data_IF_046337193764
#
_entry.id   IF_046337193764
#
_cell.length_a   1.000
_cell.length_b   1.000
_cell.length_c   1.000
_cell.angle_alpha   90.00
_cell.angle_beta   90.00
_cell.angle_gamma   90.00
#
_symmetry.space_group_name_H-M   'P 1'
#
loop_
_entity.id
_entity.type
_entity.pdbx_description
1 polymer ?
#
# COMPACT_ATOMS: atom_id res chain seq x y z
N UNK A 1 -51.51 6.41 64.63
CA UNK A 1 -51.04 7.76 64.76
C UNK A 1 -49.70 7.44 64.79
N UNK A 2 -48.64 7.34 64.54
CA UNK A 2 -48.47 9.12 63.37
C UNK A 2 -47.85 8.13 61.60
N UNK A 3 -48.16 9.16 60.77
CA UNK A 3 -47.69 8.74 59.29
C UNK A 3 -45.99 9.64 59.65
N UNK A 4 -45.23 9.02 58.76
CA UNK A 4 -43.84 9.33 58.35
C UNK A 4 -43.79 9.51 57.22
N UNK A 5 -44.10 10.52 56.29
CA UNK A 5 -43.96 10.87 54.76
C UNK A 5 -42.16 11.34 54.79
N UNK A 6 -41.50 10.79 53.86
CA UNK A 6 -40.49 11.76 53.40
C UNK A 6 -39.64 10.88 52.29
N UNK A 7 -39.07 11.15 50.74
CA UNK A 7 -39.00 10.65 49.78
C UNK A 7 -37.28 10.70 49.81
N UNK A 8 -37.03 9.17 49.45
CA UNK A 8 -36.10 8.73 48.72
C UNK A 8 -35.92 9.18 47.34
N UNK A 9 -35.70 10.05 46.80
CA UNK A 9 -35.52 9.96 45.33
C UNK A 9 -34.23 9.09 44.80
N UNK A 10 -34.40 8.42 44.34
CA UNK A 10 -33.37 7.72 43.62
C UNK A 10 -33.21 8.27 42.26
N UNK A 11 -31.72 8.33 42.28
CA UNK A 11 -31.09 8.88 41.33
C UNK A 11 -31.53 8.08 40.02
N UNK A 12 -31.74 8.46 38.75
CA UNK A 12 -31.47 7.78 37.52
C UNK A 12 -29.89 7.89 37.15
N UNK A 13 -29.51 6.95 37.33
CA UNK A 13 -27.98 6.98 36.99
C UNK A 13 -28.28 7.24 34.99
N UNK A 14 -28.13 7.82 34.59
CA UNK A 14 -27.91 7.99 32.96
C UNK A 14 -26.14 6.99 32.90
N UNK A 15 -26.91 5.93 31.96
CA UNK A 15 -25.76 5.65 31.59
C UNK A 15 -25.19 6.51 30.15
N UNK A 16 -24.11 7.74 30.01
CA UNK A 16 -24.06 7.79 28.60
C UNK A 16 -23.13 6.86 28.79
N UNK A 17 -23.26 5.66 27.93
CA UNK A 17 -22.27 4.83 27.03
C UNK A 17 -21.69 5.98 25.99
N UNK A 18 -20.02 6.69 26.65
CA UNK A 18 -19.49 6.93 25.67
C UNK A 18 -19.29 5.58 24.24
N UNK A 19 -20.29 5.69 23.34
CA UNK A 19 -19.70 5.34 22.50
C UNK A 19 -18.26 5.50 21.81
N UNK A 20 -17.24 4.42 21.32
CA UNK A 20 -15.97 4.66 21.40
C UNK A 20 -16.21 5.67 19.66
N UNK A 21 -15.80 6.91 19.36
CA UNK A 21 -15.55 8.22 18.72
C UNK A 21 -15.47 7.60 17.36
N UNK A 22 -16.40 7.14 16.66
CA UNK A 22 -16.35 6.39 15.11
C UNK A 22 -15.99 7.86 13.91
N UNK A 23 -14.48 8.26 14.62
CA UNK A 23 -14.07 9.75 13.96
C UNK A 23 -12.74 10.04 13.30
N UNK A 24 -11.98 8.30 12.98
CA UNK A 24 -10.61 8.79 12.05
C UNK A 24 -10.61 7.37 11.33
N UNK A 25 -11.44 6.92 10.80
CA UNK A 25 -11.45 5.87 9.57
C UNK A 25 -11.57 6.12 8.54
N UNK A 26 -10.69 7.48 7.71
CA UNK A 26 -10.90 7.50 6.48
C UNK A 26 -9.21 7.82 6.02
N UNK A 27 -8.40 7.45 6.54
CA UNK A 27 -6.94 7.72 6.15
C UNK A 27 -6.72 6.23 5.71
N UNK A 28 -7.34 5.04 5.76
CA UNK A 28 -6.53 4.20 5.50
C UNK A 28 -6.38 3.73 3.73
N UNK A 29 -6.83 4.18 3.26
CA UNK A 29 -6.75 3.82 1.61
C UNK A 29 -6.97 5.07 0.88
N UNK A 30 -6.14 5.96 1.15
CA UNK A 30 -5.92 7.01 -0.09
C UNK A 30 -4.84 6.29 -1.12
N UNK A 31 -4.87 6.66 -2.11
CA UNK A 31 -3.84 6.39 -3.21
C UNK A 31 -2.48 6.33 -2.96
N UNK A 32 -1.55 5.71 -2.87
CA UNK A 32 -0.20 5.80 -2.23
C UNK A 32 0.78 5.42 -3.83
N UNK A 33 2.16 5.59 -3.73
CA UNK A 33 2.73 5.01 -4.47
C UNK A 33 4.26 5.14 -3.18
N UNK A 34 4.79 3.73 -3.90
CA UNK A 34 6.11 3.53 -2.75
C UNK A 34 7.18 3.07 -4.29
N UNK A 35 7.96 3.82 -4.53
CA UNK A 35 9.17 4.29 -4.94
C UNK A 35 9.95 2.87 -4.62
N UNK A 36 10.29 1.55 -5.37
CA UNK A 36 11.30 0.79 -5.65
C UNK A 36 12.31 0.65 -6.22
N UNK A 37 13.72 0.94 -5.89
CA UNK A 37 14.71 1.01 -6.67
C UNK A 37 15.36 -0.11 -6.83
N UNK A 38 16.21 -0.42 -7.88
CA UNK A 38 17.26 -1.46 -8.02
C UNK A 38 18.48 -1.00 -8.44
N UNK A 39 19.46 -1.76 -7.78
CA UNK A 39 20.98 -1.78 -8.74
C UNK A 39 20.80 -2.21 -9.88
N UNK A 40 22.06 -1.59 -10.42
CA UNK A 40 22.31 -1.78 -11.71
C UNK A 40 22.37 -3.29 -11.87
N UNK A 41 21.77 -3.92 -12.94
CA UNK A 41 21.29 -5.18 -13.28
C UNK A 41 21.21 -6.31 -12.58
N UNK A 42 20.58 -5.51 -11.48
CA UNK A 42 20.07 -6.54 -9.91
C UNK A 42 18.50 -6.84 -10.23
N UNK A 43 17.91 -7.87 -9.49
CA UNK A 43 16.48 -7.96 -9.74
C UNK A 43 16.17 -8.49 -7.93
N UNK A 44 16.88 -8.38 -7.06
CA UNK A 44 16.98 -8.80 -5.92
C UNK A 44 16.82 -6.70 -5.66
N UNK A 45 15.28 -6.88 -4.22
CA UNK A 45 15.29 -6.08 -3.10
C UNK A 45 16.15 -6.21 -2.37
N UNK A 46 16.92 -4.72 -1.98
CA UNK A 46 17.50 -4.43 -1.16
C UNK A 46 16.94 -3.79 0.31
N UNK A 47 17.68 -3.55 1.46
CA UNK A 47 17.21 -3.65 2.69
C UNK A 47 16.25 -2.36 2.67
N UNK A 48 16.57 -1.33 1.91
CA UNK A 48 15.48 -0.05 1.80
C UNK A 48 13.99 -0.27 1.25
N UNK A 49 14.31 -1.59 -0.15
CA UNK A 49 13.29 -1.84 -0.42
C UNK A 49 12.46 -2.81 0.24
N UNK A 50 12.91 -3.63 0.72
CA UNK A 50 12.12 -4.51 1.69
C UNK A 50 11.34 -3.72 2.86
N UNK A 51 11.76 -2.31 3.30
CA UNK A 51 11.35 -1.36 4.25
C UNK A 51 9.80 -0.92 4.08
N UNK A 52 10.35 -1.12 2.85
CA UNK A 52 8.70 0.04 1.74
C UNK A 52 7.66 -1.05 2.06
N UNK A 53 8.72 -2.18 1.65
CA UNK A 53 7.39 -3.17 1.04
C UNK A 53 6.51 -3.66 2.34
N UNK A 54 7.13 -3.36 3.70
CA UNK A 54 6.44 -3.71 5.01
C UNK A 54 5.44 -2.26 5.28
N UNK A 55 5.89 -1.58 4.37
CA UNK A 55 4.73 0.16 5.19
C UNK A 55 3.84 -0.11 4.07
N UNK A 56 3.90 -1.26 2.74
CA UNK A 56 2.76 -0.87 1.66
C UNK A 56 1.52 -1.87 2.60
N UNK A 57 2.27 -3.13 3.16
CA UNK A 57 1.97 -4.47 3.41
C UNK A 57 1.05 -3.97 4.70
N UNK A 58 1.27 -3.26 5.50
CA UNK A 58 0.78 -2.52 6.45
C UNK A 58 -0.25 -1.59 6.33
N UNK A 59 -0.02 -0.58 5.45
CA UNK A 59 -1.02 -0.12 4.57
C UNK A 59 -2.51 -0.64 4.15
N UNK A 60 -1.97 -1.64 3.12
CA UNK A 60 -3.21 -2.06 2.70
C UNK A 60 -3.74 -3.11 3.98
N UNK A 61 -3.28 -3.67 4.52
CA UNK A 61 -3.94 -4.39 5.61
C UNK A 61 -5.36 -3.54 6.31
N UNK A 62 -4.69 -2.12 6.31
CA UNK A 62 -6.02 -1.17 7.11
C UNK A 62 -6.93 -1.30 6.20
N UNK A 63 -7.06 -1.74 4.70
CA UNK A 63 -7.56 -1.26 4.04
C UNK A 63 -8.42 -2.36 3.45
N UNK A 64 -9.89 -2.33 3.91
CA UNK A 64 -11.05 -3.19 3.24
C UNK A 64 -10.77 -3.40 1.97
N UNK A 65 -10.68 -4.06 1.38
CA UNK A 65 -10.97 -3.89 -0.37
C UNK A 65 -10.07 -3.71 -1.15
N UNK A 66 -8.65 -3.21 -0.34
CA UNK A 66 -7.27 -2.42 -1.05
C UNK A 66 -6.88 -3.56 -2.18
N UNK A 67 -6.15 -2.68 -2.86
CA UNK A 67 -5.32 -3.57 -3.96
C UNK A 67 -4.20 -2.95 -4.23
N UNK A 68 -3.28 -3.32 -4.80
CA UNK A 68 -1.33 -3.16 -5.65
C UNK A 68 -1.50 -3.09 -7.10
N UNK A 69 -1.35 -2.45 -7.47
CA UNK A 69 -0.56 -2.14 -8.62
C UNK A 69 0.97 -1.80 -8.98
N UNK A 70 2.06 -2.90 -8.97
CA UNK A 70 3.60 -3.47 -9.40
C UNK A 70 3.64 -2.55 -10.68
N UNK A 71 4.15 -1.41 -11.25
CA UNK A 71 4.25 -1.17 -12.35
C UNK A 71 6.31 -1.84 -12.47
N UNK A 72 6.31 -2.61 -13.53
CA UNK A 72 7.70 -2.61 -13.72
C UNK A 72 8.46 -1.78 -14.50
N UNK A 73 9.59 -0.72 -14.09
CA UNK A 73 10.40 -0.39 -15.11
C UNK A 73 11.65 -0.07 -15.30
N UNK A 74 12.20 0.37 -16.54
CA UNK A 74 14.03 -0.26 -16.72
C UNK A 74 14.00 1.47 -17.27
N UNK A 75 15.19 1.94 -17.55
CA UNK A 75 15.63 3.27 -18.22
C UNK A 75 15.69 2.70 -20.14
N UNK A 76 15.85 3.46 -20.74
CA UNK A 76 15.31 3.21 -21.76
C UNK A 76 17.03 2.44 -23.04
N UNK A 77 17.96 2.47 -22.01
CA UNK A 77 19.23 2.32 -22.70
C UNK A 77 19.43 0.67 -23.02
N UNK A 78 19.91 0.37 -24.27
CA UNK A 78 20.02 -1.37 -24.57
C UNK A 78 18.58 -1.43 -25.57
N UNK A 79 18.44 -2.86 -25.05
CA UNK A 79 17.48 -3.77 -25.84
C UNK A 79 16.26 -3.46 -24.94
N UNK A 80 14.80 -3.16 -25.82
CA UNK A 80 13.85 -2.97 -25.49
C UNK A 80 13.02 -4.27 -25.08
N UNK A 81 13.12 -5.75 -25.48
CA UNK A 81 13.14 -6.87 -25.57
C UNK A 81 13.48 -7.25 -24.01
N UNK A 82 14.54 -6.94 -23.93
CA UNK A 82 15.45 -6.89 -22.82
C UNK A 82 14.91 -6.18 -21.67
N UNK A 83 14.61 -4.80 -21.76
CA UNK A 83 14.67 -4.49 -20.66
C UNK A 83 12.79 -4.50 -20.53
N UNK A 84 11.95 -5.00 -21.11
CA UNK A 84 10.30 -5.86 -21.16
C UNK A 84 10.46 -6.80 -19.97
N UNK A 85 11.66 -7.68 -20.04
CA UNK A 85 11.90 -8.90 -19.94
C UNK A 85 12.32 -8.53 -17.95
N UNK A 86 13.06 -7.84 -17.87
CA UNK A 86 14.05 -7.06 -16.55
C UNK A 86 12.73 -6.49 -16.07
N UNK A 87 11.83 -5.10 -16.35
CA UNK A 87 10.57 -4.93 -15.74
C UNK A 87 9.90 -5.61 -14.85
N UNK A 88 9.85 -7.01 -15.68
CA UNK A 88 9.09 -8.24 -15.31
C UNK A 88 9.18 -9.37 -14.03
N UNK A 89 10.63 -9.48 -14.67
CA UNK A 89 11.50 -9.86 -13.25
C UNK A 89 11.45 -9.29 -11.90
N UNK A 90 11.54 -7.64 -11.81
CA UNK A 90 11.81 -6.89 -11.00
C UNK A 90 10.31 -6.90 -10.52
N UNK A 91 9.13 -6.69 -10.98
CA UNK A 91 7.67 -6.63 -10.50
C UNK A 91 7.40 -8.12 -10.14
N UNK A 92 7.74 -8.79 -10.29
CA UNK A 92 7.64 -10.42 -9.77
C UNK A 92 8.61 -10.41 -8.65
N UNK A 93 9.61 -10.27 -8.32
CA UNK A 93 10.47 -10.05 -7.01
C UNK A 93 9.76 -9.11 -6.10
N UNK A 94 9.09 -7.88 -6.67
CA UNK A 94 8.12 -7.13 -5.61
C UNK A 94 6.96 -7.99 -4.93
N UNK A 95 5.98 -8.52 -5.91
CA UNK A 95 4.55 -9.75 -5.31
C UNK A 95 5.69 -10.74 -4.91
N UNK A 96 6.41 -11.25 -4.83
CA UNK A 96 6.85 -12.05 -3.81
C UNK A 96 7.14 -11.65 -2.82
N UNK A 97 7.72 -10.42 -2.53
CA UNK A 97 8.23 -9.68 -1.34
C UNK A 97 6.64 -9.58 -0.79
N UNK A 98 5.95 -8.37 -1.20
CA UNK A 98 4.25 -7.99 -0.42
C UNK A 98 3.98 -9.49 -0.40
N UNK A 99 3.78 -10.32 -1.22
CA UNK A 99 3.09 -12.00 -0.76
C UNK A 99 3.57 -12.84 0.68
N UNK A 100 5.12 -12.50 0.73
CA UNK A 100 5.60 -13.32 2.17
C UNK A 100 5.02 -12.41 3.57
N UNK A 101 4.40 -10.80 3.20
CA UNK A 101 4.23 -10.14 3.91
C UNK A 101 2.55 -10.31 4.59
N UNK A 102 2.11 -10.97 3.43
CA UNK A 102 0.55 -11.67 3.86
C UNK A 102 -0.38 -10.82 2.85
N UNK A 103 -0.05 -10.53 2.00
CA UNK A 103 -0.45 -9.46 0.35
C UNK A 103 -1.09 -10.92 0.43
N UNK A 104 -2.16 -11.07 -0.59
CA UNK A 104 -2.76 -11.89 -1.23
C UNK A 104 -2.37 -11.72 -2.86
N UNK A 105 -2.01 -12.83 -3.68
CA UNK A 105 -1.16 -12.57 -5.32
C UNK A 105 -2.23 -11.78 -6.08
N UNK A 106 -3.71 -12.29 -5.33
CA UNK A 106 -5.39 -12.29 -6.07
C UNK A 106 -5.16 -10.07 -5.85
N UNK A 107 -5.17 -9.64 -4.80
CA UNK A 107 -4.84 -8.23 -4.36
C UNK A 107 -3.71 -7.17 -5.19
N UNK A 108 -2.64 -8.09 -5.53
CA UNK A 108 -1.50 -7.35 -6.67
C UNK A 108 -2.05 -7.83 -8.46
N UNK A 109 -1.67 -6.62 -8.88
CA UNK A 109 -1.72 -6.55 -10.22
C UNK A 109 -0.04 -6.46 -10.84
N UNK A 110 0.66 -6.66 -11.59
CA UNK A 110 1.73 -6.70 -12.34
C UNK A 110 1.52 -5.87 -13.27
N UNK A 111 2.01 -5.09 -13.44
CA UNK A 111 1.94 -4.41 -14.74
C UNK A 111 3.55 -3.95 -15.57
N UNK A 112 4.56 -4.89 -16.03
CA UNK A 112 5.38 -4.63 -16.31
C UNK A 112 5.78 -3.95 -17.92
N UNK A 113 6.20 -2.47 -17.82
CA UNK A 113 6.29 -1.61 -19.15
C UNK A 113 7.43 -1.68 -19.99
N UNK A 114 8.67 -2.18 -19.14
CA UNK A 114 9.73 -2.12 -19.38
C UNK A 114 10.33 -0.49 -19.95
N UNK A 115 10.34 0.17 -21.11
CA UNK A 115 11.14 1.58 -21.14
C UNK A 115 10.11 2.47 -21.67
N UNK A 116 9.28 1.96 -21.21
CA UNK A 116 7.69 2.99 -21.36
C UNK A 116 8.22 3.99 -21.08
N UNK A 117 8.22 5.31 -21.55
CA UNK A 117 8.25 6.50 -20.22
C UNK A 117 9.21 7.12 -20.78
N UNK A 118 10.27 6.25 -20.75
CA UNK A 118 12.08 6.60 -20.82
C UNK A 118 12.22 6.87 -22.11
N UNK A 119 11.15 7.19 -23.07
CA UNK A 119 11.57 8.03 -24.26
C UNK A 119 10.22 9.11 -24.79
N UNK A 120 10.81 10.24 -25.31
CA UNK A 120 10.25 10.49 -26.10
C UNK A 120 9.61 10.25 -27.28
N UNK A 121 8.44 11.43 -27.84
CA UNK A 121 7.85 10.85 -29.47
C UNK A 121 8.89 10.63 -30.46
N UNK A 122 9.88 11.19 -30.01
CA UNK A 122 10.99 11.66 -30.74
C UNK A 122 12.23 11.02 -30.68
N UNK A 123 11.85 9.61 -29.66
CA UNK A 123 13.01 8.86 -29.59
C UNK A 123 13.89 9.11 -28.52
N UNK A 124 13.98 10.28 -27.73
CA UNK A 124 15.45 10.42 -26.89
C UNK A 124 15.42 9.69 -25.57
N UNK A 125 15.77 9.73 -24.73
CA UNK A 125 16.22 8.52 -23.49
C UNK A 125 15.83 9.97 -22.54
N UNK A 126 14.84 9.85 -21.87
CA UNK A 126 14.44 10.93 -20.54
C UNK A 126 14.59 10.47 -19.34
N UNK A 127 14.82 10.57 -18.26
CA UNK A 127 15.18 10.47 -16.84
C UNK A 127 13.40 9.93 -16.71
N UNK A 128 13.30 8.67 -16.13
CA UNK A 128 11.99 8.53 -15.60
C UNK A 128 11.92 9.30 -14.40
N UNK A 129 10.85 9.77 -13.93
CA UNK A 129 10.42 10.93 -12.86
C UNK A 129 9.43 9.99 -11.93
#
# INVERSE_FOLDING_TARGET
MKRFLFPAAALILSACATAPDSGDEVSACLAETFPVYFARDEKGLSAPAQELLDVAAERLSGCAGGSLEVVGYTDAVGNETLNQRIAGERAQAVLDGLTARGVQPQQIKLTPVGEAGAKTAEGETVPMR
#
